data_IF_234102119953
#
_entry.id   IF_234102119953
#
_cell.length_a   1.000
_cell.length_b   1.000
_cell.length_c   1.000
_cell.angle_alpha   90.00
_cell.angle_beta   90.00
_cell.angle_gamma   90.00
#
_symmetry.space_group_name_H-M   'P 1'
#
loop_
_entity.id
_entity.type
_entity.pdbx_description
1 polymer ?
#
# COMPACT_ATOMS: atom_id res chain seq x y z
N UNK A 1 12.76 3.31 10.31
CA UNK A 1 11.75 2.83 9.08
C UNK A 1 12.73 4.01 7.84
N UNK A 2 13.39 3.62 7.70
CA UNK A 2 14.80 4.19 6.27
C UNK A 2 14.36 4.22 5.00
N UNK A 3 13.49 2.74 4.83
CA UNK A 3 12.72 2.40 3.70
C UNK A 3 11.54 3.48 3.05
N UNK A 4 10.67 3.52 4.27
CA UNK A 4 9.68 3.95 4.51
C UNK A 4 9.46 5.54 3.93
N UNK A 5 10.44 5.74 5.11
CA UNK A 5 10.75 7.23 5.20
C UNK A 5 11.26 8.13 4.45
N UNK A 6 12.05 7.31 3.29
CA UNK A 6 12.96 7.34 2.25
C UNK A 6 11.40 7.50 0.95
N UNK A 7 10.76 6.59 0.83
CA UNK A 7 9.66 6.67 -0.05
C UNK A 7 8.72 7.65 0.06
N UNK A 8 8.55 7.71 1.22
CA UNK A 8 7.02 9.15 1.81
C UNK A 8 7.42 10.04 1.32
N UNK A 9 9.18 10.50 2.04
CA UNK A 9 9.30 11.93 1.40
C UNK A 9 9.65 11.90 -0.26
N UNK A 10 10.09 10.68 -0.97
CA UNK A 10 10.01 10.74 -1.94
C UNK A 10 8.78 10.96 -2.90
N UNK A 11 7.89 10.38 -2.72
CA UNK A 11 6.40 10.88 -2.70
C UNK A 11 6.17 11.93 -2.63
N UNK A 12 6.35 12.53 -1.70
CA UNK A 12 5.81 14.03 -1.25
C UNK A 12 6.23 15.27 -1.53
N UNK A 13 7.60 14.82 -2.29
CA UNK A 13 8.79 15.89 -3.34
C UNK A 13 8.43 15.74 -4.43
N UNK A 14 7.44 14.42 -5.10
CA UNK A 14 7.20 14.35 -6.68
C UNK A 14 5.85 15.03 -6.59
N UNK A 15 5.02 15.30 -5.41
CA UNK A 15 3.71 15.69 -5.50
C UNK A 15 3.99 16.93 -5.43
N UNK A 16 4.97 17.34 -4.65
CA UNK A 16 4.98 19.09 -4.68
C UNK A 16 5.63 19.56 -5.92
N UNK A 17 6.23 18.88 -7.10
CA UNK A 17 6.31 19.19 -8.41
C UNK A 17 7.95 19.20 -8.68
N UNK A 18 8.85 18.41 -7.69
CA UNK A 18 10.08 18.15 -7.86
C UNK A 18 10.35 17.14 -9.15
N UNK A 19 11.38 18.23 -9.98
CA UNK A 19 11.38 17.70 -11.62
C UNK A 19 11.71 16.08 -11.30
N UNK A 20 11.41 15.03 -12.01
CA UNK A 20 11.92 13.66 -12.00
C UNK A 20 12.92 13.46 -12.22
N UNK A 21 14.25 14.23 -12.73
CA UNK A 21 15.50 14.11 -12.97
C UNK A 21 16.08 15.29 -11.94
N UNK A 22 15.62 16.04 -10.87
CA UNK A 22 16.42 16.15 -9.99
C UNK A 22 17.13 15.30 -9.09
N UNK A 23 18.73 15.90 -8.91
CA UNK A 23 19.73 14.95 -8.44
C UNK A 23 19.69 14.20 -7.25
N UNK A 24 18.68 14.81 -6.12
CA UNK A 24 18.20 14.30 -4.64
C UNK A 24 17.25 13.05 -5.07
N UNK A 25 16.71 13.35 -5.99
CA UNK A 25 15.77 11.96 -6.42
C UNK A 25 15.97 11.03 -7.29
N UNK A 26 17.51 11.28 -7.94
CA UNK A 26 17.59 10.16 -8.75
C UNK A 26 18.74 9.48 -7.82
N UNK A 27 19.25 10.04 -6.77
CA UNK A 27 20.13 9.30 -5.86
C UNK A 27 19.54 8.64 -4.82
N UNK A 28 18.25 9.02 -4.64
CA UNK A 28 17.52 8.31 -3.56
C UNK A 28 16.84 6.60 -4.23
N UNK A 29 16.45 7.29 -5.37
CA UNK A 29 15.62 6.36 -6.29
C UNK A 29 16.37 5.20 -6.49
N UNK A 30 17.99 5.52 -6.74
CA UNK A 30 19.08 4.37 -7.06
C UNK A 30 19.33 3.71 -5.88
N UNK A 31 19.46 4.43 -4.44
CA UNK A 31 19.71 3.88 -3.37
C UNK A 31 18.58 2.97 -2.78
N UNK A 32 17.05 3.14 -3.05
CA UNK A 32 15.83 2.75 -2.93
C UNK A 32 16.27 1.12 -3.78
N UNK A 33 16.42 1.22 -5.01
CA UNK A 33 16.62 0.35 -5.90
C UNK A 33 17.70 -1.05 -5.58
N UNK A 34 18.43 -0.67 -5.00
CA UNK A 34 19.95 -1.52 -3.93
C UNK A 34 18.85 -2.31 -2.86
N UNK A 35 17.65 -1.81 -2.13
CA UNK A 35 16.72 -1.96 -1.27
C UNK A 35 15.93 -3.45 -1.84
N UNK A 36 15.54 -3.61 -2.78
CA UNK A 36 14.42 -4.61 -3.18
C UNK A 36 14.96 -5.88 -3.09
N UNK A 37 14.17 -6.33 -2.35
CA UNK A 37 14.47 -7.91 -1.85
C UNK A 37 14.63 -9.24 -2.99
N UNK A 38 15.62 -9.61 -3.13
CA UNK A 38 16.38 -10.25 -3.72
C UNK A 38 15.80 -12.02 -3.13
N UNK A 39 15.86 -12.48 -2.07
CA UNK A 39 15.68 -13.83 -1.75
C UNK A 39 14.25 -14.14 -0.83
N UNK A 40 14.41 -15.28 -1.33
CA UNK A 40 12.72 -15.86 -0.96
C UNK A 40 12.56 -16.13 0.76
N UNK A 41 11.32 -15.35 1.36
CA UNK A 41 11.41 -15.38 2.73
C UNK A 41 10.20 -15.85 3.11
N UNK A 42 9.95 -15.72 4.48
CA UNK A 42 8.41 -16.59 5.04
C UNK A 42 7.51 -16.37 3.95
N UNK A 43 6.83 -15.27 3.34
CA UNK A 43 5.78 -15.20 2.09
C UNK A 43 6.02 -16.13 1.28
N UNK A 44 7.20 -16.77 0.85
CA UNK A 44 7.23 -17.61 -0.44
C UNK A 44 6.30 -19.06 -0.41
N UNK A 45 6.01 -19.23 1.20
CA UNK A 45 5.26 -20.62 0.59
C UNK A 45 3.70 -20.24 0.53
N UNK A 46 3.09 -18.86 0.32
CA UNK A 46 1.84 -18.71 -0.16
C UNK A 46 1.88 -17.85 -1.24
N UNK A 47 2.91 -17.08 -1.63
CA UNK A 47 3.18 -16.20 -2.70
C UNK A 47 3.84 -16.87 -4.18
N UNK A 48 3.39 -17.37 -5.13
CA UNK A 48 4.03 -17.94 -6.11
C UNK A 48 5.52 -16.88 -7.03
N UNK A 49 5.24 -15.51 -6.38
CA UNK A 49 6.04 -14.55 -7.35
C UNK A 49 7.81 -14.81 -7.23
N UNK A 50 8.70 -14.43 -7.89
CA UNK A 50 10.11 -14.52 -7.72
C UNK A 50 10.03 -13.06 -6.61
N UNK A 51 10.92 -13.24 -5.33
CA UNK A 51 11.17 -12.26 -4.80
C UNK A 51 11.07 -10.71 -5.74
N UNK A 52 10.42 -9.77 -5.04
CA UNK A 52 10.63 -8.53 -5.53
C UNK A 52 9.96 -7.03 -4.74
N UNK A 53 9.90 -7.65 -3.59
CA UNK A 53 9.39 -6.75 -2.39
C UNK A 53 10.05 -5.66 -1.74
N UNK A 54 9.69 -4.74 -1.12
CA UNK A 54 10.68 -3.93 -0.33
C UNK A 54 10.37 -4.28 1.12
N UNK A 55 10.92 -3.28 1.95
CA UNK A 55 10.77 -3.73 3.21
C UNK A 55 11.05 -2.57 4.23
N UNK A 56 10.42 -2.43 5.27
CA UNK A 56 10.97 -1.49 5.85
C UNK A 56 12.15 -0.49 6.87
N UNK A 57 13.03 -1.64 7.02
CA UNK A 57 14.58 -1.43 7.31
C UNK A 57 15.54 -1.72 6.64
N UNK A 58 16.79 -1.40 6.89
CA UNK A 58 17.79 -1.08 6.10
C UNK A 58 18.54 -2.42 5.26
N UNK A 59 17.91 -3.48 6.14
CA UNK A 59 18.29 -4.73 5.78
C UNK A 59 17.53 -5.52 6.62
N UNK A 60 16.25 -6.30 5.46
CA UNK A 60 15.22 -7.40 6.39
C UNK A 60 14.72 -7.86 5.21
N UNK A 61 15.72 -9.10 4.34
CA UNK A 61 14.80 -9.53 3.24
C UNK A 61 13.93 -10.73 2.74
N UNK A 62 13.72 -11.32 4.43
CA UNK A 62 12.94 -12.34 4.53
C UNK A 62 11.68 -11.87 5.14
N UNK A 63 11.50 -10.75 5.31
CA UNK A 63 10.53 -9.79 5.69
C UNK A 63 10.01 -8.52 4.68
N UNK A 64 9.73 -8.80 3.44
CA UNK A 64 9.46 -7.73 2.57
C UNK A 64 7.98 -7.54 2.94
N UNK A 65 7.66 -6.10 2.92
CA UNK A 65 6.07 -5.87 3.41
C UNK A 65 5.32 -4.89 2.06
N UNK A 66 3.66 -5.62 1.51
CA UNK A 66 2.99 -4.73 0.68
C UNK A 66 3.27 -3.60 0.82
N UNK A 67 3.32 -2.52 1.71
CA UNK A 67 2.92 -1.33 1.88
C UNK A 67 4.36 -0.27 1.24
N UNK A 68 5.68 -0.74 1.92
CA UNK A 68 6.38 -0.78 1.55
C UNK A 68 7.32 -0.57 0.11
N UNK A 69 6.76 -1.53 0.01
CA UNK A 69 6.14 -2.47 -1.68
C UNK A 69 5.35 -1.41 -2.77
N UNK A 70 4.33 -1.16 -2.33
CA UNK A 70 3.86 0.13 -2.68
C UNK A 70 4.06 1.36 -3.08
N UNK A 71 4.95 1.87 -2.19
CA UNK A 71 5.31 3.33 -2.05
C UNK A 71 6.30 2.99 -3.44
N UNK A 72 7.37 1.84 -2.96
CA UNK A 72 8.38 2.08 -3.83
C UNK A 72 8.14 1.86 -5.60
N UNK A 73 7.41 0.82 -5.86
CA UNK A 73 6.43 0.98 -6.97
C UNK A 73 5.90 2.76 -7.26
N UNK A 74 5.13 3.17 -6.65
CA UNK A 74 4.80 4.87 -6.69
C UNK A 74 6.12 5.70 -6.91
N UNK A 75 6.78 5.71 -6.04
CA UNK A 75 8.34 6.52 -6.60
C UNK A 75 8.88 6.23 -7.95
N UNK A 76 9.50 4.46 -7.68
CA UNK A 76 10.26 4.09 -8.71
C UNK A 76 9.84 4.26 -10.56
N UNK A 77 7.82 4.26 -10.35
CA UNK A 77 7.24 4.53 -11.84
C UNK A 77 7.40 6.20 -11.81
N UNK A 78 8.07 7.21 -10.80
CA UNK A 78 8.20 8.76 -11.19
C UNK A 78 9.50 9.36 -10.93
N UNK A 79 10.33 8.46 -10.48
CA UNK A 79 11.93 9.11 -10.56
C UNK A 79 12.55 7.86 -11.83
N UNK A 80 13.24 9.38 -11.77
CA UNK A 80 14.58 8.74 -12.84
C UNK A 80 15.74 7.98 -11.82
N UNK A 81 15.97 6.97 -11.78
CA UNK A 81 17.26 6.07 -10.99
C UNK A 81 18.79 6.46 -11.74
N UNK A 82 19.43 6.94 -11.00
CA UNK A 82 20.98 6.90 -11.85
C UNK A 82 21.15 5.42 -12.59
N UNK A 83 20.44 5.02 -13.00
CA UNK A 83 20.96 2.97 -13.18
C UNK A 83 20.11 3.12 -15.14
N UNK A 84 20.91 2.05 -15.64
CA UNK A 84 19.90 1.80 -17.00
C UNK A 84 18.53 1.71 -17.23
N UNK A 85 18.08 2.09 -17.90
CA UNK A 85 16.18 2.54 -17.86
C UNK A 85 15.47 0.76 -17.72
N UNK A 86 16.40 -0.06 -18.21
CA UNK A 86 15.62 -1.31 -18.13
C UNK A 86 15.92 -1.81 -17.30
N UNK A 87 16.69 -1.60 -15.78
CA UNK A 87 17.28 -2.31 -14.52
C UNK A 87 16.44 -1.74 -13.79
N UNK A 88 15.94 -0.22 -13.88
CA UNK A 88 14.95 0.46 -13.08
C UNK A 88 13.35 -0.58 -13.74
N UNK A 89 13.00 -0.69 -15.01
CA UNK A 89 11.84 -1.53 -15.33
C UNK A 89 11.66 -2.55 -14.82
N UNK A 90 12.86 -3.21 -14.83
CA UNK A 90 12.64 -5.05 -14.01
C UNK A 90 12.32 -5.08 -13.08
N UNK A 91 13.30 -4.14 -12.31
CA UNK A 91 12.34 -3.70 -10.92
C UNK A 91 11.42 -3.57 -10.50
N UNK A 92 10.48 -2.53 -11.31
CA UNK A 92 9.04 -2.11 -11.11
C UNK A 92 8.03 -3.38 -11.28
N UNK A 93 8.48 -4.57 -12.86
CA UNK A 93 7.72 -5.68 -13.01
C UNK A 93 8.10 -6.54 -11.47
N UNK A 94 9.18 -7.04 -11.29
CA UNK A 94 9.35 -7.73 -9.82
C UNK A 94 8.80 -7.31 -8.99
N UNK A 95 8.87 -6.14 -8.56
CA UNK A 95 8.04 -5.47 -7.18
C UNK A 95 6.30 -5.62 -7.47
N UNK A 96 5.43 -5.15 -8.53
CA UNK A 96 4.39 -5.45 -9.03
C UNK A 96 3.94 -6.75 -9.00
N UNK A 97 4.74 -7.48 -9.66
CA UNK A 97 4.33 -9.31 -9.92
C UNK A 97 4.07 -9.76 -8.08
N UNK A 98 5.28 -9.51 -7.32
CA UNK A 98 5.69 -10.01 -6.13
C UNK A 98 4.35 -9.58 -4.97
N UNK A 99 3.81 -7.75 -5.41
CA UNK A 99 2.61 -7.42 -4.46
C UNK A 99 1.29 -8.16 -5.20
N UNK A 100 1.20 -7.75 -6.34
CA UNK A 100 0.11 -8.42 -6.58
C UNK A 100 -0.52 -10.47 -6.68
N UNK A 101 0.54 -10.92 -6.51
CA UNK A 101 0.90 -12.15 -5.41
C UNK A 101 0.53 -12.46 -4.56
N UNK A 102 0.64 -11.38 -3.98
CA UNK A 102 0.24 -10.98 -1.84
C UNK A 102 -0.65 -10.79 -2.18
N UNK A 103 -2.18 -10.75 -3.00
CA UNK A 103 -3.28 -10.42 -2.95
C UNK A 103 -4.23 -11.80 -2.20
N UNK A 104 -5.09 -11.28 -1.27
CA UNK A 104 -5.49 -12.16 -0.51
C UNK A 104 -6.66 -12.60 -1.03
N UNK A 105 -7.49 -14.03 -1.20
CA UNK A 105 -8.66 -14.64 -1.38
C UNK A 105 -10.21 -13.57 -1.66
N UNK A 106 -10.00 -12.60 -0.29
CA UNK A 106 -10.94 -11.95 -0.01
C UNK A 106 -10.89 -10.48 -0.83
N UNK A 107 -9.67 -10.09 -1.62
CA UNK A 107 -9.49 -9.35 -2.72
C UNK A 107 -8.75 -8.19 -1.68
N UNK A 108 -8.37 -8.01 -0.59
CA UNK A 108 -7.71 -7.09 0.24
C UNK A 108 -6.64 -7.55 -0.27
N UNK A 109 -5.59 -6.72 0.67
CA UNK A 109 -4.06 -6.79 1.38
C UNK A 109 -3.47 -6.54 2.38
N UNK A 110 -2.52 -7.73 3.39
CA UNK A 110 -2.49 -7.45 4.67
C UNK A 110 -0.65 -6.96 3.99
N UNK A 111 -0.21 -6.83 5.52
CA UNK A 111 1.38 -6.57 5.34
C UNK A 111 2.44 -7.43 4.51
N UNK A 112 2.33 -8.52 5.34
CA UNK A 112 3.58 -9.18 5.06
C UNK A 112 3.11 -10.73 4.47
N UNK A 113 1.72 -10.95 4.73
CA UNK A 113 1.56 -12.44 4.53
C UNK A 113 0.35 -12.72 3.66
N UNK A 114 0.00 -13.77 2.98
CA UNK A 114 -0.87 -14.07 2.10
C UNK A 114 -2.19 -15.01 2.85
N UNK A 115 -3.50 -14.61 2.88
CA UNK A 115 -4.23 -15.36 3.80
C UNK A 115 -3.88 -16.31 4.71
N UNK A 116 -3.18 -14.93 5.82
CA UNK A 116 -2.67 -15.24 7.20
C UNK A 116 -4.13 -14.30 7.81
N UNK A 117 -5.26 -15.42 7.75
CA UNK A 117 -6.49 -14.48 8.35
C UNK A 117 -7.42 -15.32 9.42
N UNK A 118 -6.57 -16.62 9.80
CA UNK A 118 -6.98 -17.56 10.82
C UNK A 118 -7.11 -16.96 12.14
N UNK A 119 -8.56 -16.23 12.44
CA UNK A 119 -9.24 -15.45 13.91
C UNK A 119 -8.92 -16.51 14.74
N UNK A 120 -9.57 -18.01 14.70
CA UNK A 120 -9.30 -18.48 15.94
C UNK A 120 -8.05 -18.94 16.40
N UNK A 121 -7.14 -18.49 15.87
CA UNK A 121 -5.98 -18.18 16.41
C UNK A 121 -5.55 -17.16 17.29
N UNK A 122 -6.58 -15.78 17.66
CA UNK A 122 -6.23 -14.85 18.43
C UNK A 122 -7.48 -15.18 19.32
N UNK A 123 -7.71 -16.44 19.83
CA UNK A 123 -8.44 -17.10 21.09
C UNK A 123 -8.03 -17.60 21.72
N UNK A 124 -6.73 -17.70 22.06
CA UNK A 124 -6.06 -18.84 22.57
C UNK A 124 -5.24 -18.00 24.11
N UNK A 125 -5.07 -18.51 24.72
CA UNK A 125 -4.35 -17.80 25.88
C UNK A 125 -2.84 -17.14 25.67
N UNK A 126 -2.40 -17.37 24.52
CA UNK A 126 -1.13 -16.68 24.36
C UNK A 126 -1.12 -15.78 23.31
N UNK A 127 -2.27 -15.29 22.81
CA UNK A 127 -3.15 -14.36 21.91
C UNK A 127 -3.40 -13.10 22.99
N UNK A 128 -2.93 -12.67 23.76
CA UNK A 128 -3.68 -11.66 25.10
C UNK A 128 -3.24 -10.23 23.98
N UNK A 129 -2.56 -10.24 23.31
CA UNK A 129 -2.21 -8.82 22.05
C UNK A 129 -3.05 -8.58 20.75
N UNK A 130 -4.14 -9.84 20.56
CA UNK A 130 -4.83 -9.62 19.69
C UNK A 130 -4.14 -9.28 17.94
N UNK A 131 -2.51 -9.48 17.96
CA UNK A 131 -1.91 -9.35 17.03
C UNK A 131 -1.25 -10.30 16.16
N UNK A 132 -1.36 -11.60 16.19
CA UNK A 132 -1.17 -12.72 16.02
C UNK A 132 -1.54 -13.35 14.52
N UNK A 133 -1.81 -12.75 13.79
CA UNK A 133 -2.50 -13.10 11.95
C UNK A 133 -1.85 -11.43 11.58
N UNK A 134 -2.40 -11.83 10.56
CA UNK A 134 -2.07 -10.93 9.51
C UNK A 134 -2.93 -10.89 8.56
N UNK A 135 -4.96 -10.40 8.73
CA UNK A 135 -5.82 -10.04 7.89
C UNK A 135 -4.95 -9.16 6.71
N UNK A 136 -6.13 -9.05 6.02
CA UNK A 136 -6.07 -7.74 4.46
C UNK A 136 -6.78 -6.35 5.83
N UNK A 137 -6.10 -5.32 5.10
CA UNK A 137 -6.34 -4.32 5.64
C UNK A 137 -6.78 -2.92 4.42
N UNK A 138 -7.57 -2.10 5.17
CA UNK A 138 -8.39 -0.90 4.13
C UNK A 138 -7.12 -0.02 3.86
N UNK A 139 -6.40 0.51 4.52
CA UNK A 139 -5.23 1.30 4.69
C UNK A 139 -4.06 0.85 3.62
N UNK A 140 -3.52 -0.50 3.46
CA UNK A 140 -3.07 -1.06 3.03
C UNK A 140 -3.69 -1.20 1.55
N UNK A 141 -5.01 -1.74 1.43
CA UNK A 141 -5.61 -2.29 0.08
C UNK A 141 -5.84 -0.77 -0.41
N UNK A 142 -5.78 0.25 0.12
CA UNK A 142 -6.31 1.64 -0.72
C UNK A 142 -4.91 2.10 -0.83
N UNK A 143 -3.70 1.71 -0.52
CA UNK A 143 -2.69 2.29 -0.83
C UNK A 143 -2.33 1.39 -1.84
N UNK A 144 -2.14 -0.13 -2.40
CA UNK A 144 -1.85 -0.88 -3.18
C UNK A 144 -2.66 -0.26 -4.42
N UNK A 145 -4.15 0.14 -4.40
CA UNK A 145 -4.79 1.34 -5.70
C UNK A 145 -4.41 2.08 -5.59
N UNK A 146 -3.34 3.05 -5.27
CA UNK A 146 -2.77 4.44 -5.64
C UNK A 146 -1.61 3.74 -6.50
N UNK A 147 -0.86 2.48 -6.22
CA UNK A 147 0.13 2.02 -6.82
C UNK A 147 -0.28 1.49 -8.10
N UNK A 148 -1.49 0.56 -8.06
CA UNK A 148 -1.50 0.02 -9.18
C UNK A 148 -2.02 1.33 -10.68
N UNK A 149 -2.63 2.67 -9.73
CA UNK A 149 -2.77 3.49 -10.63
C UNK A 149 -1.37 4.13 -11.44
N UNK A 150 -0.56 4.14 -11.07
CA UNK A 150 0.49 4.34 -11.80
C UNK A 150 1.41 3.05 -13.34
N UNK A 151 0.15 2.22 -13.36
CA UNK A 151 0.22 1.22 -14.01
C UNK A 151 -0.37 0.89 -15.11
N UNK A 152 0.17 1.30 -16.78
CA UNK A 152 -1.16 1.54 -17.56
C UNK A 152 -2.11 0.44 -18.06
N UNK A 153 -1.83 -0.58 -17.62
CA UNK A 153 -2.24 -2.02 -17.24
C UNK A 153 -3.82 -1.83 -16.50
N UNK A 154 -3.51 -1.05 -15.72
CA UNK A 154 -4.67 -1.34 -14.48
C UNK A 154 -5.61 -0.40 -14.28
N UNK A 155 -6.90 -0.73 -14.21
CA UNK A 155 -7.86 0.12 -13.71
C UNK A 155 -8.77 -0.18 -13.01
N UNK A 156 -10.19 0.63 -13.00
CA UNK A 156 -11.08 -0.34 -12.06
C UNK A 156 -11.72 -1.02 -12.37
N UNK A 157 -11.71 -1.95 -13.56
CA UNK A 157 -12.02 -3.02 -13.95
C UNK A 157 -11.22 -3.96 -14.33
N UNK A 158 -9.90 -3.96 -13.89
CA UNK A 158 -8.91 -4.91 -13.83
C UNK A 158 -9.37 -5.71 -13.09
N UNK A 159 -9.56 -7.16 -12.64
CA UNK A 159 -10.06 -8.38 -11.63
C UNK A 159 -9.80 -8.23 -10.58
N UNK A 160 -8.42 -7.91 -10.21
CA UNK A 160 -7.31 -7.68 -9.03
C UNK A 160 -8.30 -6.59 -8.22
N UNK A 161 -8.40 -5.23 -9.10
CA UNK A 161 -8.68 -4.02 -8.70
C UNK A 161 -10.43 -3.81 -7.94
N UNK A 162 -11.07 -4.23 -9.02
CA UNK A 162 -12.63 -4.97 -8.72
C UNK A 162 -12.81 -5.91 -7.40
N UNK A 163 -11.92 -6.94 -7.37
CA UNK A 163 -11.83 -7.65 -5.89
C UNK A 163 -11.23 -6.64 -4.56
N UNK A 164 -10.13 -5.42 -4.82
CA UNK A 164 -10.13 -4.66 -3.94
C UNK A 164 -11.51 -4.09 -3.32
N UNK A 165 -11.65 -2.96 -4.65
CA UNK A 165 -13.07 -2.33 -4.74
C UNK A 165 -14.32 -3.40 -3.09
N UNK A 166 -13.87 -4.45 -3.71
CA UNK A 166 -15.32 -4.76 -3.10
C UNK A 166 -15.07 -5.42 -1.89
N UNK A 167 -13.78 -5.54 -1.39
CA UNK A 167 -13.00 -5.93 -0.17
C UNK A 167 -13.55 -4.91 0.84
N UNK A 168 -13.10 -3.44 0.15
CA UNK A 168 -13.56 -1.89 0.81
C UNK A 168 -14.80 -1.96 1.29
N UNK A 169 -15.41 -2.16 0.11
CA UNK A 169 -17.06 -1.89 0.12
C UNK A 169 -17.43 -2.82 1.59
N UNK A 170 -16.96 -3.53 1.63
CA UNK A 170 -17.49 -5.21 2.54
C UNK A 170 -17.13 -4.49 4.86
N UNK A 171 -15.77 -4.41 4.30
CA UNK A 171 -15.08 -3.61 5.44
C UNK A 171 -15.72 -1.82 5.64
N UNK A 172 -15.96 -1.16 4.68
CA UNK A 172 -16.13 0.06 5.33
C UNK A 172 -17.42 -0.36 6.82
N UNK A 173 -16.94 1.08 7.87
CA UNK A 173 -17.73 1.16 8.92
C UNK A 173 -18.93 1.20 8.98
N UNK A 174 -19.68 1.13 9.34
CA UNK A 174 -21.38 1.61 9.68
C UNK A 174 -21.38 3.42 8.95
N UNK A 175 -20.37 3.79 10.07
CA UNK A 175 -20.71 6.08 9.74
C UNK A 175 -19.89 6.20 8.70
N UNK A 176 -19.24 5.29 7.60
CA UNK A 176 -18.92 5.10 6.71
C UNK A 176 -17.16 5.24 6.41
N UNK A 177 -16.40 5.38 7.69
CA UNK A 177 -14.97 5.30 7.68
C UNK A 177 -14.07 3.81 7.75
N UNK A 178 -13.15 3.60 7.30
CA UNK A 178 -12.38 2.46 7.67
C UNK A 178 -11.63 3.00 8.47
N UNK A 179 -10.58 1.91 9.39
CA UNK A 179 -9.85 1.00 10.27
C UNK A 179 -8.54 1.60 9.70
N UNK A 180 -7.94 2.79 10.38
CA UNK A 180 -6.61 2.38 9.66
C UNK A 180 -5.34 1.40 10.92
N UNK A 181 -5.28 0.44 10.36
CA UNK A 181 -4.45 -0.43 11.10
C UNK A 181 -2.83 0.03 11.76
N UNK A 182 -2.04 0.82 10.48
CA UNK A 182 -0.56 0.89 10.44
C UNK A 182 -0.97 2.82 10.83
N UNK A 183 -1.64 3.07 10.83
CA UNK A 183 -1.82 4.36 11.22
C UNK A 183 -2.81 5.22 11.85
N UNK A 184 -3.00 6.14 13.32
CA UNK A 184 -4.24 6.37 14.09
C UNK A 184 -4.71 7.44 13.21
N UNK A 185 -6.39 7.29 13.17
CA UNK A 185 -6.60 5.53 13.08
C UNK A 185 -7.74 5.90 11.93
N UNK A 186 -9.25 5.89 12.36
CA UNK A 186 -10.54 6.18 11.37
C UNK A 186 -9.26 7.45 10.29
N UNK A 187 -9.63 7.94 11.16
CA UNK A 187 -8.85 9.77 9.58
C UNK A 187 -7.85 8.77 8.77
N UNK A 188 -6.60 7.89 9.06
CA UNK A 188 -5.65 7.48 8.24
C UNK A 188 -6.41 6.38 7.31
N UNK A 189 -7.31 5.94 7.85
CA UNK A 189 -7.66 4.29 7.32
C UNK A 189 -8.17 5.01 6.11
N UNK A 190 -9.72 5.88 6.43
CA UNK A 190 -10.35 7.06 5.41
C UNK A 190 -9.60 7.17 4.38
N UNK A 191 -8.73 8.08 4.54
CA UNK A 191 -8.07 8.88 4.07
C UNK A 191 -7.21 7.77 2.81
N UNK A 192 -6.47 6.90 3.21
CA UNK A 192 -5.93 5.54 2.15
C UNK A 192 -6.52 5.18 1.46
N UNK A 193 -7.88 5.23 1.79
CA UNK A 193 -8.86 4.32 0.73
C UNK A 193 -9.40 5.25 0.05
N UNK A 194 -9.52 6.65 0.27
CA UNK A 194 -10.16 7.54 -0.93
C UNK A 194 -9.03 8.10 -1.80
N UNK A 195 -7.82 7.98 -1.02
CA UNK A 195 -7.11 8.61 -2.19
C UNK A 195 -6.63 7.06 -3.30
N UNK A 196 -6.40 5.74 -2.69
CA UNK A 196 -6.37 4.73 -3.55
C UNK A 196 -7.60 4.92 -4.72
N UNK A 197 -9.07 4.96 -4.35
CA UNK A 197 -9.90 5.02 -4.96
C UNK A 197 -9.84 6.13 -6.27
N UNK A 198 -9.73 7.16 -5.61
CA UNK A 198 -9.36 8.36 -6.79
C UNK A 198 -8.41 8.50 -7.70
N UNK A 199 -7.01 7.68 -7.38
CA UNK A 199 -6.00 7.58 -8.23
C UNK A 199 -6.46 6.41 -9.00
N UNK A 200 -7.05 5.08 -8.80
CA UNK A 200 -7.29 4.35 -9.67
C UNK A 200 -8.47 4.61 -10.56
N UNK A 201 -8.75 5.64 -10.96
CA UNK A 201 -9.79 6.42 -11.44
C UNK A 201 -11.52 5.80 -10.95
N UNK A 202 -11.65 5.61 -10.16
CA UNK A 202 -13.18 4.96 -9.53
C UNK A 202 -13.57 5.97 -9.41
N UNK A 203 -15.12 5.84 -9.43
CA UNK A 203 -16.04 6.59 -9.24
C UNK A 203 -16.10 6.89 -8.03
N UNK A 204 -15.90 8.40 -7.58
CA UNK A 204 -16.01 9.18 -6.56
C UNK A 204 -17.62 9.16 -6.05
N UNK A 205 -18.38 9.04 -6.71
CA UNK A 205 -19.83 9.61 -6.84
C UNK A 205 -20.44 8.49 -5.74
N UNK A 206 -20.20 7.40 -5.75
CA UNK A 206 -20.68 5.94 -5.47
C UNK A 206 -21.18 6.05 -4.22
N UNK A 207 -22.21 5.72 -3.55
CA UNK A 207 -22.38 6.20 -1.99
C UNK A 207 -21.95 5.66 -0.65
N UNK A 208 -20.82 4.68 -0.84
CA UNK A 208 -19.93 4.42 0.18
C UNK A 208 -18.90 5.41 0.16
N UNK A 209 -18.21 5.89 -0.85
CA UNK A 209 -17.51 6.69 -0.93
C UNK A 209 -18.21 8.23 -0.36
N UNK A 210 -19.35 8.38 -0.92
CA UNK A 210 -19.86 9.71 -0.25
C UNK A 210 -20.30 9.60 1.10
N UNK A 211 -20.20 8.10 1.54
CA UNK A 211 -20.57 8.32 3.23
C UNK A 211 -18.88 8.67 4.05
N UNK A 212 -17.97 8.18 3.56
CA UNK A 212 -16.87 8.92 4.01
C UNK A 212 -16.72 9.62 4.20
N UNK A 213 -16.15 10.40 2.56
CA UNK A 213 -15.96 11.71 2.55
C UNK A 213 -17.08 12.84 3.34
N UNK A 214 -17.85 12.51 4.19
CA UNK A 214 -19.28 12.62 5.12
C UNK A 214 -18.65 12.39 6.52
N UNK A 215 -17.96 11.18 6.99
CA UNK A 215 -17.53 11.11 7.75
C UNK A 215 -16.29 12.24 8.12
N UNK A 216 -15.32 12.44 7.36
CA UNK A 216 -14.55 13.19 7.09
C UNK A 216 -14.89 14.63 7.54
N UNK A 217 -15.75 15.29 6.85
CA UNK A 217 -16.02 16.62 6.82
C UNK A 217 -17.50 16.79 8.28
N UNK A 218 -17.86 15.72 8.90
CA UNK A 218 -18.33 15.55 10.11
C UNK A 218 -17.28 15.89 11.26
N UNK A 219 -16.13 15.12 10.83
CA UNK A 219 -15.03 15.16 12.08
C UNK A 219 -13.76 16.59 11.86
N UNK A 220 -14.09 17.30 11.19
CA UNK A 220 -13.20 18.59 11.41
C UNK A 220 -13.41 19.65 12.20
N UNK A 221 -11.73 20.25 12.98
CA UNK A 221 -12.29 21.11 14.38
C UNK A 221 -12.89 22.34 13.63
N UNK A 222 -13.02 23.28 14.59
CA UNK A 222 -12.91 24.27 14.35
C UNK A 222 -12.15 25.11 14.04
N UNK A 223 -10.83 24.66 13.89
CA UNK A 223 -9.70 25.59 13.43
C UNK A 223 -9.21 25.03 11.99
N UNK A 224 -10.63 24.41 11.57
CA UNK A 224 -10.28 23.70 9.93
C UNK A 224 -9.45 22.20 9.83
N UNK A 225 -8.46 22.21 10.91
CA UNK A 225 -7.65 20.78 10.83
C UNK A 225 -9.33 19.29 11.30
N UNK A 226 -8.07 18.43 11.42
CA UNK A 226 -8.58 17.39 12.27
C UNK A 226 -7.54 16.72 12.73
N UNK A 227 -8.10 15.81 14.52
CA UNK A 227 -6.94 14.96 15.13
C UNK A 227 -7.86 13.65 15.75
N UNK A 228 -6.66 12.69 15.58
CA UNK A 228 -7.45 11.61 16.65
C UNK A 228 -6.27 11.28 17.22
#
# INVERSE_FOLDING_TARGET
SPVWDTVAQLHALIASGLARRDEALRRAASWLLTRQSRTHGDWSGRNPAEPGGFYFEFRNEFYPDVDDTAMALMVLTQAEANVATDVQHAAIARALAWMLGMQNRDGGWAAFDRDNDKHFLTQVPFADHNAMIDPSTADITGRVLGALSHVPSYGPDHPSVRRAIAFLQRDQEPDGSWYGRWGVNYLYGTGQVLRGLRAIGFDMQQPFVRRAARFLSAHQNDDGGWGE
#
